data_IF_741163060237
#
_entry.id   IF_741163060237
#
_cell.length_a   1.000
_cell.length_b   1.000
_cell.length_c   1.000
_cell.angle_alpha   90.00
_cell.angle_beta   90.00
_cell.angle_gamma   90.00
#
_symmetry.space_group_name_H-M   'P 1'
#
loop_
_entity.id
_entity.type
_entity.pdbx_description
1 polymer ?
#
# COMPACT_ATOMS: atom_id res chain seq x y z
N UNK A 1 32.88 -27.09 11.36
CA UNK A 1 32.23 -25.87 11.39
C UNK A 1 31.54 -25.88 12.33
N UNK A 2 31.69 -25.08 13.58
CA UNK A 2 30.51 -25.25 14.62
C UNK A 2 29.62 -24.18 14.68
N UNK A 3 28.36 -24.99 14.59
CA UNK A 3 26.97 -24.39 14.61
C UNK A 3 27.35 -23.60 15.55
N UNK A 4 27.45 -22.22 15.62
CA UNK A 4 27.27 -21.08 16.52
C UNK A 4 26.01 -21.24 16.24
N UNK A 5 24.68 -21.35 17.69
CA UNK A 5 23.83 -21.25 17.53
C UNK A 5 23.22 -19.69 17.90
N UNK A 6 22.80 -19.13 16.47
CA UNK A 6 22.40 -17.78 17.05
C UNK A 6 21.67 -17.81 18.17
N UNK A 7 21.50 -16.75 18.82
CA UNK A 7 21.30 -15.94 19.54
C UNK A 7 19.40 -15.81 19.69
N UNK A 8 19.00 -16.06 20.87
CA UNK A 8 17.14 -16.22 20.84
C UNK A 8 17.11 -14.75 19.91
N UNK A 9 16.01 -14.69 19.56
CA UNK A 9 16.05 -13.30 18.96
C UNK A 9 14.23 -12.89 19.06
N UNK A 10 13.90 -11.72 20.34
CA UNK A 10 12.49 -11.53 20.41
C UNK A 10 12.31 -10.46 20.09
N UNK A 11 10.75 -10.75 19.31
CA UNK A 11 10.80 -9.34 18.31
C UNK A 11 8.99 -8.77 18.79
N UNK A 12 8.76 -7.57 19.00
CA UNK A 12 7.36 -7.37 18.84
C UNK A 12 6.86 -6.54 17.85
N UNK A 13 5.53 -6.77 17.26
CA UNK A 13 5.11 -6.73 15.75
C UNK A 13 3.79 -6.21 16.19
N UNK A 14 3.70 -5.09 15.52
CA UNK A 14 2.38 -4.07 15.83
C UNK A 14 2.03 -4.00 14.37
N UNK A 15 0.67 -4.47 13.24
CA UNK A 15 -0.04 -3.83 12.68
C UNK A 15 -1.90 -3.91 12.90
N UNK A 16 -2.46 -2.56 12.37
CA UNK A 16 -3.44 -2.22 13.19
C UNK A 16 -4.92 -2.27 11.55
N UNK A 17 -4.23 -2.37 10.74
CA UNK A 17 -5.26 -2.63 9.38
C UNK A 17 -4.76 -4.24 8.51
N UNK A 18 -5.90 -4.29 7.94
CA UNK A 18 -5.88 -5.58 7.06
C UNK A 18 -4.69 -5.69 6.41
N UNK A 19 -4.33 -4.36 5.82
CA UNK A 19 -3.25 -4.56 4.63
C UNK A 19 -1.67 -5.02 6.03
N UNK A 20 -1.89 -4.13 6.69
CA UNK A 20 -0.42 -4.04 7.51
C UNK A 20 -0.19 -5.97 8.44
N UNK A 21 -1.74 -6.27 8.61
CA UNK A 21 -1.58 -7.51 9.21
C UNK A 21 -1.18 -8.75 8.27
N UNK A 22 -1.78 -8.43 7.03
CA UNK A 22 -1.12 -8.92 5.30
C UNK A 22 0.73 -9.30 5.64
N UNK A 23 0.88 -7.87 5.84
CA UNK A 23 2.64 -7.84 5.54
C UNK A 23 3.37 -8.42 6.70
N UNK A 24 2.73 -8.10 8.12
CA UNK A 24 3.21 -8.84 9.39
C UNK A 24 3.15 -10.07 9.00
N UNK A 25 2.02 -11.04 8.58
CA UNK A 25 2.47 -12.20 8.25
C UNK A 25 3.19 -12.42 7.37
N UNK A 26 3.88 -11.72 6.40
CA UNK A 26 4.46 -12.38 5.56
C UNK A 26 6.01 -12.40 5.95
N UNK A 27 6.33 -11.18 6.96
CA UNK A 27 7.36 -10.46 7.08
C UNK A 27 7.29 -11.58 8.67
N UNK A 28 6.40 -12.44 9.57
CA UNK A 28 6.57 -13.40 10.21
C UNK A 28 7.24 -14.65 9.25
N UNK A 29 6.63 -15.22 8.34
CA UNK A 29 6.97 -16.47 7.96
C UNK A 29 8.53 -16.21 7.18
N UNK A 30 8.99 -15.45 7.00
CA UNK A 30 9.95 -15.06 6.66
C UNK A 30 11.27 -14.77 7.79
N UNK A 31 11.01 -14.27 8.40
CA UNK A 31 11.46 -14.31 9.97
C UNK A 31 12.06 -15.66 10.52
N UNK A 32 10.94 -16.51 10.65
CA UNK A 32 10.51 -17.66 11.00
C UNK A 32 11.74 -18.78 10.33
N UNK A 33 11.35 -18.59 8.60
CA UNK A 33 12.14 -19.24 7.54
C UNK A 33 13.59 -18.93 8.09
N UNK A 34 14.16 -17.85 8.48
CA UNK A 34 15.58 -17.03 8.83
C UNK A 34 15.86 -17.92 10.21
N UNK A 35 15.58 -17.96 11.23
CA UNK A 35 16.40 -17.98 12.31
C UNK A 35 15.24 -19.23 13.43
N UNK A 36 14.33 -19.82 12.35
CA UNK A 36 13.85 -21.32 13.06
C UNK A 36 12.97 -20.86 14.69
N UNK A 37 13.63 -22.14 15.43
CA UNK A 37 13.27 -22.24 16.75
C UNK A 37 13.83 -20.97 17.62
N UNK A 38 15.01 -20.32 17.64
CA UNK A 38 15.58 -19.06 18.00
C UNK A 38 14.81 -17.97 18.00
N UNK A 39 13.67 -18.29 17.76
CA UNK A 39 12.39 -16.85 17.41
C UNK A 39 11.46 -16.93 18.04
N UNK A 40 11.56 -15.96 18.58
CA UNK A 40 10.02 -15.33 19.85
C UNK A 40 9.08 -14.25 19.50
N UNK A 41 7.90 -14.23 19.16
CA UNK A 41 7.24 -13.20 18.75
C UNK A 41 6.03 -12.90 19.60
N UNK A 42 5.95 -11.79 19.40
CA UNK A 42 5.14 -11.02 20.06
C UNK A 42 4.57 -9.93 19.17
N UNK A 43 3.19 -9.29 19.38
CA UNK A 43 2.74 -8.54 18.63
C UNK A 43 0.79 -8.11 19.07
N UNK A 44 0.55 -7.22 18.05
CA UNK A 44 -1.00 -6.48 17.59
C UNK A 44 -1.24 -7.36 16.50
N UNK A 45 -1.90 -8.00 15.81
CA UNK A 45 -2.59 -7.89 14.55
C UNK A 45 -3.72 -8.54 14.85
N UNK A 46 -3.59 -9.00 12.86
CA UNK A 46 -5.15 -9.80 12.64
C UNK A 46 -5.32 -11.16 12.63
N UNK A 47 -5.98 -11.57 11.60
CA UNK A 47 -6.17 -12.56 11.28
C UNK A 47 -5.07 -13.75 10.60
N UNK A 48 -4.39 -13.00 9.44
CA UNK A 48 -3.38 -12.94 9.18
C UNK A 48 -2.20 -13.52 9.90
N UNK A 49 -1.85 -12.76 11.02
CA UNK A 49 -0.68 -12.52 12.05
C UNK A 49 -0.75 -13.99 12.95
N UNK A 50 -2.22 -13.84 13.19
CA UNK A 50 -3.02 -14.70 14.13
C UNK A 50 -2.52 -16.26 13.37
N UNK A 51 -2.42 -16.20 12.22
CA UNK A 51 -2.31 -17.29 11.55
C UNK A 51 -0.87 -17.99 11.88
N UNK A 52 -0.22 -16.74 11.68
CA UNK A 52 1.30 -17.14 12.12
C UNK A 52 1.76 -17.43 13.43
N UNK A 53 0.93 -17.18 14.52
CA UNK A 53 1.22 -17.65 16.27
C UNK A 53 1.27 -16.11 16.88
N UNK A 54 1.36 -15.21 16.42
CA UNK A 54 0.79 -14.03 17.03
C UNK A 54 -0.13 -13.89 17.62
N UNK A 55 -0.48 -14.02 19.28
CA UNK A 55 -1.52 -13.78 20.02
C UNK A 55 -1.68 -12.26 20.12
N UNK A 56 -2.81 -11.34 19.29
CA UNK A 56 -3.46 -10.08 19.55
C UNK A 56 -3.82 -9.79 21.02
N UNK A 57 -3.37 -9.32 21.36
CA UNK A 57 -4.61 -8.85 22.78
C UNK A 57 -5.81 -8.25 22.75
N UNK A 58 -6.04 -7.54 21.85
CA UNK A 58 -7.56 -7.71 21.05
C UNK A 58 -7.86 -7.49 19.68
N UNK A 59 -9.05 -7.64 18.54
CA UNK A 59 -9.02 -7.34 17.85
C UNK A 59 -8.62 -5.95 17.21
N UNK A 60 -7.91 -5.79 15.87
CA UNK A 60 -7.78 -4.28 15.25
C UNK A 60 -8.99 -4.07 14.33
N UNK A 61 -9.65 -4.12 14.01
CA UNK A 61 -10.50 -4.30 13.17
C UNK A 61 -11.36 -2.75 13.77
N UNK A 62 -11.21 -2.12 14.60
CA UNK A 62 -11.73 -1.27 15.37
C UNK A 62 -11.04 0.16 15.62
N UNK A 63 -9.73 -0.43 15.37
CA UNK A 63 -8.08 0.85 15.28
C UNK A 63 -8.02 1.33 13.84
N UNK A 64 -8.40 0.83 12.77
CA UNK A 64 -8.95 1.85 11.50
C UNK A 64 -9.31 3.02 11.45
N UNK A 65 -8.33 4.14 11.27
CA UNK A 65 -8.79 5.57 11.86
C UNK A 65 -8.62 6.22 10.04
N UNK A 66 -9.26 5.17 9.08
CA UNK A 66 -9.81 5.92 7.82
C UNK A 66 -10.85 7.09 8.10
N UNK A 67 -10.23 8.01 7.58
CA UNK A 67 -11.47 9.60 7.50
C UNK A 67 -11.03 10.56 8.37
N UNK A 68 -11.00 12.06 8.02
CA UNK A 68 -11.01 12.89 8.54
C UNK A 68 -12.10 13.36 9.84
N UNK A 69 -12.76 12.42 9.57
CA UNK A 69 -14.03 12.54 10.88
C UNK A 69 -14.01 10.90 11.70
N UNK A 70 -12.87 11.27 12.42
CA UNK A 70 -12.82 9.94 13.35
C UNK A 70 -13.82 10.29 14.45
N UNK A 71 -14.68 9.66 14.53
CA UNK A 71 -15.79 9.99 15.77
C UNK A 71 -15.31 10.19 17.03
N UNK A 72 -15.57 11.08 17.29
CA UNK A 72 -15.63 11.73 18.92
C UNK A 72 -15.28 10.86 19.55
N UNK A 73 -16.57 9.87 20.10
CA UNK A 73 -16.54 8.42 21.00
C UNK A 73 -15.79 7.54 20.93
N UNK A 74 -15.03 7.58 19.83
CA UNK A 74 -13.59 6.28 19.42
C UNK A 74 -12.42 6.75 20.27
N UNK A 75 -11.94 8.09 20.40
CA UNK A 75 -11.15 8.21 20.77
C UNK A 75 -10.42 7.98 21.92
N UNK A 76 -11.14 7.51 22.72
CA UNK A 76 -10.42 6.92 24.59
C UNK A 76 -10.48 4.93 24.24
N UNK A 77 -11.12 4.68 23.70
CA UNK A 77 -10.66 3.52 23.37
C UNK A 77 -9.30 3.42 22.39
N UNK A 78 -9.81 4.03 21.72
CA UNK A 78 -7.87 4.36 20.54
C UNK A 78 -6.59 4.88 21.78
N UNK A 79 -6.74 5.92 22.71
CA UNK A 79 -5.77 5.99 23.49
C UNK A 79 -5.51 5.13 24.65
N UNK A 80 -6.56 3.87 24.73
CA UNK A 80 -6.19 2.83 25.75
C UNK A 80 -5.98 2.20 25.20
N UNK A 81 -6.16 1.62 23.52
CA UNK A 81 -5.32 0.54 22.92
C UNK A 81 -3.74 0.62 22.92
N UNK A 82 -3.87 2.52 22.38
CA UNK A 82 -2.35 2.83 22.44
C UNK A 82 -1.65 2.32 23.59
N UNK A 83 -1.95 2.75 25.00
CA UNK A 83 -1.27 2.23 26.25
C UNK A 83 -1.04 0.88 26.50
N UNK A 84 -2.23 0.27 26.07
CA UNK A 84 -2.24 -1.44 26.39
C UNK A 84 -0.79 -2.04 25.19
N UNK A 85 -0.99 -1.53 24.32
CA UNK A 85 0.12 -2.23 23.60
C UNK A 85 1.60 -1.50 24.06
N UNK A 86 1.95 -0.34 23.72
CA UNK A 86 3.18 0.22 24.84
C UNK A 86 3.49 -0.33 25.76
N UNK A 87 2.95 -0.63 26.77
CA UNK A 87 2.71 -1.30 28.05
C UNK A 87 3.46 -3.16 27.85
N UNK A 88 2.49 -3.54 27.01
CA UNK A 88 3.06 -5.15 26.62
C UNK A 88 4.62 -5.06 25.86
N UNK A 89 4.59 -3.81 24.99
CA UNK A 89 5.73 -4.12 24.20
C UNK A 89 7.05 -4.14 25.53
N UNK A 90 6.75 -2.87 26.34
CA UNK A 90 7.53 -2.83 28.04
C UNK A 90 8.17 -4.15 27.94
N UNK A 91 7.02 -4.54 28.57
CA UNK A 91 6.72 -5.88 29.48
C UNK A 91 7.40 -7.30 28.97
N UNK A 92 7.21 -7.04 27.72
CA UNK A 92 7.70 -7.94 26.30
C UNK A 92 9.47 -7.67 26.45
N UNK A 93 10.11 -6.76 26.91
CA UNK A 93 11.37 -6.66 26.43
C UNK A 93 12.12 -7.26 25.11
N UNK A 94 11.46 -6.71 23.74
CA UNK A 94 11.90 -7.30 22.84
C UNK A 94 13.36 -6.62 22.36
N UNK A 95 13.99 -7.56 21.19
CA UNK A 95 15.36 -7.06 20.97
C UNK A 95 15.10 -5.55 19.75
N UNK A 96 13.47 -5.85 19.26
CA UNK A 96 13.39 -4.83 18.62
C UNK A 96 11.53 -4.66 18.90
N UNK A 97 11.49 -3.46 18.22
CA UNK A 97 9.75 -3.40 18.14
C UNK A 97 9.39 -2.92 16.41
N UNK A 98 8.74 -3.56 15.71
CA UNK A 98 8.28 -3.33 14.45
C UNK A 98 7.40 -2.87 14.28
N UNK A 99 6.61 -1.60 13.59
CA UNK A 99 5.09 -1.10 13.70
C UNK A 99 5.16 -1.16 11.97
N UNK A 100 3.89 -1.36 11.54
CA UNK A 100 3.51 -1.30 10.37
C UNK A 100 2.47 -0.67 9.75
N UNK A 101 2.25 0.02 9.06
CA UNK A 101 1.63 1.18 8.20
C UNK A 101 0.71 1.18 9.53
N UNK A 102 -0.50 2.35 8.97
CA UNK A 102 -1.59 2.72 10.39
C UNK A 102 -0.79 4.21 10.79
N UNK A 103 0.01 4.81 10.67
CA UNK A 103 0.67 5.89 11.25
C UNK A 103 0.15 6.91 12.66
N UNK A 104 -1.53 6.53 12.62
CA UNK A 104 -1.95 7.52 13.25
C UNK A 104 -2.64 6.62 14.45
N UNK A 105 -2.18 5.23 14.62
CA UNK A 105 -2.36 4.07 15.92
C UNK A 105 -0.82 4.00 15.92
N UNK A 106 -0.23 3.30 15.17
CA UNK A 106 1.67 2.52 15.28
C UNK A 106 2.28 3.98 15.96
N UNK A 107 2.60 5.09 14.97
CA UNK A 107 3.40 6.21 15.34
C UNK A 107 3.34 6.35 17.32
N UNK A 108 2.14 6.49 17.09
CA UNK A 108 1.82 6.81 18.74
C UNK A 108 2.01 5.55 20.02
N UNK A 109 1.83 4.27 19.47
CA UNK A 109 2.66 3.43 20.42
C UNK A 109 4.12 3.80 20.27
N UNK A 110 5.00 3.76 19.17
CA UNK A 110 6.49 3.70 18.64
C UNK A 110 6.74 5.41 19.98
N UNK A 111 6.22 6.27 19.72
CA UNK A 111 6.40 7.39 20.82
C UNK A 111 6.60 6.95 21.62
N UNK A 112 5.42 6.20 22.70
CA UNK A 112 5.02 5.76 23.87
C UNK A 112 6.38 4.87 24.12
N UNK A 113 6.52 3.89 23.17
CA UNK A 113 7.88 3.36 23.98
C UNK A 113 8.66 3.56 23.80
N UNK A 114 9.34 4.39 22.82
CA UNK A 114 11.01 4.86 23.27
C UNK A 114 10.70 6.28 24.71
N UNK A 115 9.61 7.02 25.04
CA UNK A 115 9.53 7.14 26.21
C UNK A 115 9.57 6.26 27.24
N UNK A 116 9.52 5.06 27.18
CA UNK A 116 9.31 3.76 28.67
C UNK A 116 10.47 3.06 28.69
N UNK A 117 10.71 2.96 27.32
CA UNK A 117 11.97 1.61 27.57
C UNK A 117 12.84 2.66 25.64
N UNK A 118 13.62 3.84 26.08
CA UNK A 118 14.23 4.31 25.17
C UNK A 118 15.54 3.10 24.41
N UNK A 119 15.55 2.23 25.10
CA UNK A 119 16.88 1.41 24.41
C UNK A 119 16.20 -0.04 23.86
N UNK A 120 14.81 0.13 23.18
CA UNK A 120 14.57 -0.84 22.36
C UNK A 120 14.41 0.33 21.01
N UNK A 121 14.98 -0.73 19.99
CA UNK A 121 15.13 -0.14 18.74
C UNK A 121 14.00 -0.24 18.03
N UNK A 122 13.53 0.52 16.79
CA UNK A 122 11.94 0.65 16.56
C UNK A 122 12.23 1.14 15.03
N UNK A 123 11.68 -0.11 14.32
CA UNK A 123 11.35 0.10 12.72
C UNK A 123 10.29 0.51 11.80
N UNK A 124 9.97 0.93 11.40
CA UNK A 124 9.06 1.50 10.55
C UNK A 124 8.71 0.86 9.05
N UNK A 125 7.96 -0.24 9.32
CA UNK A 125 7.79 -1.11 7.80
C UNK A 125 6.55 -0.06 7.47
N UNK A 126 6.56 0.02 6.15
CA UNK A 126 5.32 0.83 5.11
C UNK A 126 5.84 2.68 5.80
N UNK A 127 6.71 3.32 5.17
CA UNK A 127 6.57 4.36 5.08
C UNK A 127 5.34 5.54 5.06
N UNK A 128 4.82 6.25 5.79
CA UNK A 128 4.11 7.32 5.62
C UNK A 128 4.43 8.28 4.60
N UNK A 129 3.29 8.38 3.56
CA UNK A 129 4.04 9.51 3.04
C UNK A 129 4.38 10.68 3.18
N UNK A 130 4.84 10.94 3.50
CA UNK A 130 5.79 11.82 3.99
C UNK A 130 6.28 13.08 2.71
N UNK A 131 6.50 12.30 1.42
CA UNK A 131 6.86 12.83 0.54
C UNK A 131 5.53 13.36 -0.70
N UNK A 132 4.17 13.09 -0.18
CA UNK A 132 2.94 13.92 -0.99
C UNK A 132 2.75 14.44 0.20
N UNK A 133 2.12 14.50 1.74
CA UNK A 133 2.22 15.65 2.52
C UNK A 133 2.75 15.98 3.65
N UNK A 134 2.63 16.57 4.62
CA UNK A 134 3.12 16.60 5.74
C UNK A 134 4.65 16.96 6.24
N UNK A 135 5.69 17.19 4.98
CA UNK A 135 6.88 16.75 4.51
C UNK A 135 7.61 16.37 6.14
N UNK A 136 7.32 18.19 7.16
CA UNK A 136 8.16 17.94 8.76
C UNK A 136 8.22 16.71 9.02
N UNK A 137 7.00 15.78 9.22
CA UNK A 137 7.08 14.64 9.58
C UNK A 137 8.03 13.73 9.69
N UNK A 138 8.92 13.51 8.59
CA UNK A 138 10.08 12.96 8.42
C UNK A 138 11.11 13.28 9.04
N UNK A 139 11.17 14.65 9.86
CA UNK A 139 12.37 14.87 10.55
C UNK A 139 12.05 14.27 12.45
N UNK A 140 11.05 14.62 12.30
CA UNK A 140 10.33 14.48 13.13
C UNK A 140 10.68 12.96 13.84
N UNK A 141 10.10 12.12 13.16
CA UNK A 141 10.22 10.40 13.01
C UNK A 141 11.51 10.21 13.45
N UNK A 142 13.14 11.11 13.64
CA UNK A 142 14.00 10.73 13.91
C UNK A 142 14.03 10.75 15.49
N UNK A 143 13.16 11.21 16.68
CA UNK A 143 13.11 11.40 17.74
C UNK A 143 12.84 9.89 18.35
N UNK A 144 12.22 9.17 17.52
CA UNK A 144 11.28 7.41 17.98
C UNK A 144 11.60 7.02 17.13
N UNK A 145 11.97 6.74 15.72
CA UNK A 145 12.32 6.27 14.85
C UNK A 145 13.70 5.78 14.64
N UNK A 146 14.12 4.18 14.42
CA UNK A 146 15.50 4.24 14.41
C UNK A 146 15.52 3.59 12.53
N UNK A 147 15.09 3.16 12.09
CA UNK A 147 15.03 2.48 11.00
C UNK A 147 13.57 2.36 10.18
N UNK A 148 13.43 3.20 8.74
CA UNK A 148 11.99 2.71 7.95
C UNK A 148 12.61 1.53 6.96
N UNK A 149 11.56 1.24 6.75
CA UNK A 149 11.55 -0.07 5.53
C UNK A 149 10.43 0.55 4.70
N UNK A 150 11.36 1.02 3.62
CA UNK A 150 10.21 1.65 2.50
C UNK A 150 9.91 0.70 1.23
N UNK A 151 8.68 0.60 0.99
CA UNK A 151 8.17 -0.37 -0.13
C UNK A 151 7.91 0.50 -1.75
N UNK A 152 8.45 1.70 -1.54
CA UNK A 152 8.62 2.41 -2.73
C UNK A 152 10.34 2.95 -3.13
N UNK A 153 10.91 2.88 -4.32
CA UNK A 153 12.22 2.88 -4.55
C UNK A 153 12.69 4.08 -4.09
N UNK A 154 11.97 5.38 -4.41
CA UNK A 154 12.34 6.67 -4.58
C UNK A 154 11.94 6.65 -2.83
N UNK A 155 11.51 6.39 -2.31
CA UNK A 155 11.28 7.15 -0.68
C UNK A 155 12.70 7.12 -0.02
N UNK A 156 13.60 6.00 -0.20
CA UNK A 156 15.21 6.51 0.83
C UNK A 156 15.51 7.76 0.48
N UNK A 157 15.80 8.14 -0.34
CA UNK A 157 16.80 9.65 -1.45
C UNK A 157 15.51 10.85 -0.99
N UNK A 158 14.05 10.59 -0.49
CA UNK A 158 13.50 11.06 0.33
C UNK A 158 13.63 11.80 1.36
N UNK A 159 13.85 10.50 1.90
CA UNK A 159 14.12 10.59 3.60
C UNK A 159 15.23 11.63 3.72
N UNK A 160 16.20 11.05 2.70
CA UNK A 160 17.84 11.41 3.01
C UNK A 160 17.37 13.40 2.62
N UNK A 161 16.69 13.72 2.09
CA UNK A 161 15.94 15.16 1.35
C UNK A 161 15.52 15.64 2.68
N UNK A 162 14.18 15.68 3.27
CA UNK A 162 14.02 15.73 4.45
C UNK A 162 14.39 15.71 5.62
N UNK A 163 15.14 14.96 6.21
CA UNK A 163 16.30 14.73 6.90
C UNK A 163 15.43 13.35 7.71
N UNK A 164 15.29 13.01 7.72
CA UNK A 164 14.61 11.63 8.28
C UNK A 164 14.96 10.82 8.95
N UNK A 165 14.41 9.87 9.48
CA UNK A 165 15.41 8.28 9.92
C UNK A 165 16.22 7.55 8.94
N UNK A 166 17.60 6.77 8.75
CA UNK A 166 17.77 6.46 7.89
C UNK A 166 16.64 5.65 7.55
N UNK A 167 16.32 5.25 6.04
CA UNK A 167 15.51 4.67 5.14
C UNK A 167 16.17 3.80 4.17
N UNK A 168 15.48 2.30 3.77
CA UNK A 168 15.76 1.02 3.28
C UNK A 168 14.96 0.99 2.22
N UNK A 169 15.02 0.64 1.25
CA UNK A 169 14.17 -0.24 0.04
C UNK A 169 14.30 -1.55 0.29
N UNK A 170 12.78 -2.15 0.85
CA UNK A 170 12.57 -3.81 1.09
C UNK A 170 11.95 -4.45 -0.17
N UNK A 171 11.52 -3.44 -0.88
CA UNK A 171 10.70 -3.97 -2.23
C UNK A 171 9.24 -3.81 -1.79
N UNK A 172 8.05 -3.73 -2.74
CA UNK A 172 6.58 -3.12 -2.60
C UNK A 172 6.27 -4.74 -2.41
N UNK A 173 5.37 -5.12 -1.33
CA UNK A 173 4.31 -6.31 -1.68
C UNK A 173 4.24 -6.99 -2.36
N UNK A 174 3.44 -6.41 -3.91
CA UNK A 174 2.56 -6.60 -5.26
C UNK A 174 3.91 -7.52 -5.76
N UNK A 175 5.52 -7.23 -5.49
CA UNK A 175 6.42 -8.00 -6.35
C UNK A 175 6.73 -9.54 -6.36
N UNK A 176 6.34 -10.08 -4.64
CA UNK A 176 5.84 -11.24 -4.49
C UNK A 176 4.41 -11.55 -5.05
N UNK A 177 3.65 -10.99 -5.86
CA UNK A 177 2.58 -11.42 -6.53
C UNK A 177 2.34 -11.34 -7.46
N UNK A 178 3.89 -10.74 -8.51
CA UNK A 178 3.77 -10.40 -9.76
C UNK A 178 3.16 -11.71 -10.86
N UNK A 179 2.96 -13.07 -10.01
CA UNK A 179 3.11 -13.92 -11.38
C UNK A 179 1.61 -14.21 -11.17
N UNK A 180 0.90 -13.63 -10.05
CA UNK A 180 -0.80 -13.18 -9.83
C UNK A 180 -1.03 -12.68 -10.81
N UNK A 181 -0.53 -11.44 -10.81
CA UNK A 181 -0.78 -10.05 -11.91
C UNK A 181 -0.85 -10.63 -13.42
N UNK A 182 0.59 -11.04 -13.44
CA UNK A 182 0.82 -11.33 -14.64
C UNK A 182 0.15 -12.22 -15.84
N UNK A 183 -0.28 -12.01 -17.07
CA UNK A 183 -0.57 -13.30 -18.12
C UNK A 183 0.15 -14.41 -18.57
N UNK A 184 0.01 -15.30 -18.31
CA UNK A 184 0.37 -16.18 -19.52
C UNK A 184 0.52 -16.57 -20.64
N UNK A 185 1.03 -16.74 -21.79
CA UNK A 185 0.68 -16.86 -23.18
C UNK A 185 -0.70 -17.09 -23.83
N UNK A 186 -1.45 -17.64 -23.46
CA UNK A 186 -2.99 -17.41 -23.54
C UNK A 186 -3.59 -16.54 -23.06
N UNK A 187 -3.76 -16.11 -22.17
CA UNK A 187 -4.15 -14.82 -21.36
C UNK A 187 -3.74 -13.70 -22.40
N UNK A 188 -2.33 -13.85 -22.25
CA UNK A 188 -1.84 -12.43 -23.44
C UNK A 188 -2.28 -12.69 -24.50
N UNK A 189 -2.68 -13.57 -25.25
CA UNK A 189 -3.77 -13.95 -26.70
C UNK A 189 -4.46 -13.03 -26.60
N UNK A 190 -5.63 -13.54 -25.54
CA UNK A 190 -6.82 -13.21 -25.52
C UNK A 190 -6.94 -11.60 -24.93
N UNK A 191 -5.46 -10.93 -24.34
CA UNK A 191 -5.99 -9.20 -24.43
C UNK A 191 -5.45 -8.66 -25.97
N UNK A 192 -6.00 -9.45 -26.55
CA UNK A 192 -5.67 -8.86 -28.39
C UNK A 192 -6.61 -9.17 -28.87
N UNK A 193 -7.71 -9.96 -28.92
CA UNK A 193 -8.96 -10.50 -29.22
C UNK A 193 -10.42 -9.72 -28.85
N UNK A 194 -10.69 -9.47 -29.33
CA UNK A 194 -12.08 -8.80 -29.55
C UNK A 194 -13.46 -9.68 -29.21
N UNK A 195 -14.15 -9.40 -28.25
CA UNK A 195 -14.40 -7.97 -27.75
C UNK A 195 -13.22 -7.86 -27.08
N UNK A 196 -13.14 -6.91 -26.82
CA UNK A 196 -11.82 -6.04 -25.63
C UNK A 196 -12.36 -6.45 -23.80
N UNK A 197 -11.25 -6.80 -23.36
CA UNK A 197 -11.84 -7.02 -21.64
C UNK A 197 -11.29 -5.50 -21.18
N UNK A 198 -12.50 -5.01 -20.44
CA UNK A 198 -12.20 -3.56 -19.90
C UNK A 198 -12.33 -3.69 -18.45
N UNK A 199 -11.43 -3.34 -17.78
CA UNK A 199 -11.64 -3.41 -16.06
C UNK A 199 -12.39 -1.98 -15.38
N UNK A 200 -12.93 -2.03 -14.84
CA UNK A 200 -13.31 -0.65 -14.21
C UNK A 200 -13.29 -0.96 -12.48
N UNK A 201 -12.71 0.12 -12.12
CA UNK A 201 -11.84 -0.19 -10.80
C UNK A 201 -12.52 1.31 -10.10
N UNK A 202 -14.00 1.11 -9.55
CA UNK A 202 -14.77 2.99 -9.41
C UNK A 202 -13.96 3.04 -7.73
N UNK A 203 -13.16 1.99 -7.51
CA UNK A 203 -12.71 2.35 -5.72
C UNK A 203 -13.02 0.96 -4.75
N UNK A 204 -12.87 1.07 -3.82
CA UNK A 204 -13.45 -0.01 -2.65
C UNK A 204 -13.77 0.95 -1.42
N UNK A 205 -14.21 2.13 -1.83
CA UNK A 205 -14.77 2.53 -0.50
C UNK A 205 -16.35 3.46 -1.32
N UNK A 206 -17.18 3.48 -0.31
CA UNK A 206 -18.52 4.03 -0.53
C UNK A 206 -18.62 5.32 -1.30
N UNK A 207 -17.91 6.06 -0.82
CA UNK A 207 -17.35 7.87 -1.49
C UNK A 207 -17.01 8.12 -3.11
N UNK A 208 -16.16 6.78 -3.03
CA UNK A 208 -15.29 6.47 -4.35
C UNK A 208 -16.78 6.18 -5.79
N UNK A 209 -17.24 5.10 -4.44
CA UNK A 209 -18.18 4.40 -5.98
C UNK A 209 -19.35 5.37 -6.50
N UNK A 210 -19.63 5.96 -4.99
CA UNK A 210 -21.17 6.96 -5.48
C UNK A 210 -20.47 8.10 -6.49
N UNK A 211 -19.25 8.52 -6.25
CA UNK A 211 -18.42 9.31 -7.38
C UNK A 211 -18.41 9.27 -8.06
N UNK A 212 -17.74 7.62 -8.54
CA UNK A 212 -17.28 7.29 -10.03
C UNK A 212 -18.01 6.56 -11.01
N UNK A 213 -18.63 5.52 -10.24
CA UNK A 213 -19.47 4.76 -10.80
C UNK A 213 -20.18 5.11 -12.24
N UNK A 214 -21.01 6.40 -11.67
CA UNK A 214 -21.71 6.70 -12.80
C UNK A 214 -20.95 7.36 -13.96
N UNK A 215 -20.13 7.75 -13.64
CA UNK A 215 -18.93 8.74 -14.57
C UNK A 215 -18.43 7.71 -15.68
N UNK A 216 -18.22 6.50 -14.90
CA UNK A 216 -17.38 5.75 -15.68
C UNK A 216 -18.47 4.66 -16.33
N UNK A 217 -19.36 4.72 -16.10
CA UNK A 217 -20.54 4.10 -17.23
C UNK A 217 -21.17 4.82 -18.49
N UNK A 218 -20.74 6.46 -17.95
CA UNK A 218 -21.43 6.78 -19.18
C UNK A 218 -20.01 7.31 -20.11
N UNK A 219 -18.79 7.13 -19.48
CA UNK A 219 -17.74 6.77 -20.12
C UNK A 219 -17.50 5.86 -20.97
N UNK A 220 -17.65 4.54 -20.57
CA UNK A 220 -17.79 3.50 -21.30
C UNK A 220 -18.67 3.47 -22.46
N UNK A 221 -19.97 4.04 -21.93
CA UNK A 221 -21.34 3.90 -23.20
C UNK A 221 -20.61 4.46 -24.29
N UNK A 222 -19.99 6.19 -24.27
CA UNK A 222 -19.45 6.83 -25.65
C UNK A 222 -18.39 6.17 -25.98
N UNK A 223 -17.25 4.80 -25.09
CA UNK A 223 -15.99 4.48 -25.74
C UNK A 223 -16.91 3.11 -26.49
N UNK A 224 -17.73 2.59 -26.10
CA UNK A 224 -18.65 1.15 -26.95
C UNK A 224 -19.24 1.88 -28.39
N UNK A 225 -19.81 3.21 -28.55
CA UNK A 225 -20.26 3.42 -29.09
C UNK A 225 -19.41 4.13 -30.70
N UNK A 226 -17.79 3.94 -29.96
CA UNK A 226 -17.46 4.36 -30.92
C UNK A 226 -16.11 3.07 -31.35
N UNK A 227 -15.82 2.46 -30.65
CA UNK A 227 -14.86 1.16 -30.49
C UNK A 227 -15.99 -0.29 -30.62
N UNK A 228 -16.82 -0.31 -30.91
CA UNK A 228 -17.66 -1.64 -30.86
C UNK A 228 -17.61 -2.12 -29.81
N UNK A 229 -18.64 -3.43 -29.71
CA UNK A 229 -18.78 -4.45 -28.21
C UNK A 229 -17.55 -4.31 -27.51
N UNK A 230 -17.64 -4.27 -26.06
CA UNK A 230 -16.85 -4.56 -25.05
C UNK A 230 -17.28 -5.69 -23.95
N UNK A 231 -16.08 -6.42 -23.54
CA UNK A 231 -16.46 -7.24 -22.07
C UNK A 231 -16.09 -6.59 -21.26
N UNK A 232 -17.04 -6.00 -20.09
CA UNK A 232 -16.65 -5.06 -18.66
C UNK A 232 -16.97 -6.42 -17.32
N UNK A 233 -15.67 -6.40 -17.01
CA UNK A 233 -14.97 -6.64 -15.59
C UNK A 233 -15.30 -5.67 -14.20
N UNK A 234 -16.04 -6.15 -13.48
CA UNK A 234 -15.88 -4.74 -12.63
C UNK A 234 -15.53 -5.68 -10.82
N UNK A 235 -14.11 -5.47 -10.31
CA UNK A 235 -14.17 -6.26 -9.28
C UNK A 235 -14.40 -5.05 -8.43
N UNK A 236 -14.92 -5.83 -7.04
CA UNK A 236 -15.66 -4.97 -6.11
C UNK A 236 -14.95 -6.05 -4.87
N UNK A 237 -15.48 -5.04 -3.87
CA UNK A 237 -15.19 -5.93 -2.05
C UNK A 237 -16.93 -6.65 -1.83
N UNK A 238 -16.55 -7.41 -0.84
CA UNK A 238 -18.08 -8.13 -0.44
C UNK A 238 -18.69 -7.44 -0.09
N UNK A 239 -18.62 -5.76 0.43
CA UNK A 239 -19.36 -5.24 1.39
C UNK A 239 -20.35 -4.47 0.72
N UNK A 240 -19.52 -4.02 -0.67
CA UNK A 240 -19.86 -2.94 -1.66
C UNK A 240 -20.81 -3.77 -2.93
N UNK A 241 -21.01 -4.70 -3.24
CA UNK A 241 -21.19 -5.82 -4.24
C UNK A 241 -23.26 -5.48 -4.57
N UNK A 242 -23.57 -5.60 -3.49
CA UNK A 242 -24.82 -5.17 -4.15
C UNK A 242 -25.21 -4.05 -3.98
N UNK A 243 -24.46 -2.59 -3.63
CA UNK A 243 -24.47 -1.46 -4.46
C UNK A 243 -24.00 -1.58 -5.48
N UNK A 244 -23.06 -1.58 -5.53
CA UNK A 244 -22.34 -1.81 -7.06
C UNK A 244 -23.16 -2.29 -8.50
N UNK A 245 -23.48 -3.63 -7.74
CA UNK A 245 -24.43 -4.34 -8.62
C UNK A 245 -26.11 -3.50 -9.50
N UNK A 246 -26.54 -2.79 -8.25
CA UNK A 246 -27.78 -1.89 -8.26
C UNK A 246 -27.17 -0.94 -9.25
N UNK A 247 -26.09 0.18 -8.78
CA UNK A 247 -26.31 1.08 -9.72
C UNK A 247 -25.76 1.29 -11.40
N UNK A 248 -25.04 -0.18 -11.34
CA UNK A 248 -24.30 -1.07 -12.79
C UNK A 248 -25.52 -1.39 -13.47
N UNK A 249 -26.64 -1.58 -13.18
CA UNK A 249 -27.40 -2.13 -13.68
C UNK A 249 -28.65 -1.94 -14.88
N UNK A 250 -28.23 -0.18 -14.57
CA UNK A 250 -28.95 0.59 -15.65
C UNK A 250 -27.76 0.77 -16.69
N UNK A 251 -26.00 0.07 -16.89
CA UNK A 251 -25.59 0.56 -18.19
C UNK A 251 -25.92 0.42 -19.39
N UNK A 252 -25.70 0.60 -20.62
CA UNK A 252 -25.38 0.09 -21.62
C UNK A 252 -24.96 -1.20 -21.88
N UNK A 253 -24.10 -1.06 -21.37
CA UNK A 253 -23.26 -2.73 -21.05
C UNK A 253 -23.07 -2.50 -19.78
N UNK A 254 -24.02 -3.80 -18.94
CA UNK A 254 -24.11 -4.28 -18.09
C UNK A 254 -22.48 -4.97 -17.37
N UNK A 255 -21.39 -4.62 -16.53
CA UNK A 255 -20.35 -5.48 -16.46
C UNK A 255 -20.84 -6.65 -15.42
N UNK A 256 -19.90 -7.49 -15.55
CA UNK A 256 -19.83 -8.59 -14.60
C UNK A 256 -19.44 -7.66 -13.54
N UNK A 257 -20.25 -7.72 -12.55
CA UNK A 257 -19.34 -8.06 -11.52
C UNK A 257 -19.01 -9.08 -10.57
N UNK A 258 -17.25 -8.69 -9.88
CA UNK A 258 -16.53 -9.57 -9.53
C UNK A 258 -16.27 -9.35 -8.17
N UNK A 259 -16.88 -10.73 -7.32
CA UNK A 259 -16.13 -10.25 -5.60
C UNK A 259 -14.94 -11.57 -5.40
N UNK A 260 -15.02 -12.62 -5.79
CA UNK A 260 -13.58 -13.47 -5.89
C UNK A 260 -12.69 -13.12 -5.87
N UNK A 261 -11.00 -13.15 -5.01
CA UNK A 261 -9.77 -12.57 -5.54
C UNK A 261 -9.23 -13.24 -7.06
N UNK A 262 -9.59 -14.67 -6.96
CA UNK A 262 -9.02 -15.21 -7.85
C UNK A 262 -9.22 -14.91 -9.29
N UNK A 263 -10.93 -14.92 -9.59
CA UNK A 263 -11.93 -13.95 -10.89
C UNK A 263 -11.38 -12.61 -11.09
N UNK A 264 -10.95 -11.92 -9.74
CA UNK A 264 -9.96 -10.44 -9.84
C UNK A 264 -9.05 -10.48 -10.77
N UNK A 265 -8.04 -11.62 -10.12
CA UNK A 265 -6.39 -11.34 -11.00
C UNK A 265 -6.75 -12.19 -12.15
N UNK A 266 -8.10 -13.29 -12.69
CA UNK A 266 -8.05 -13.77 -13.85
C UNK A 266 -8.09 -13.12 -14.85
N UNK A 267 -9.23 -11.56 -14.21
CA UNK A 267 -9.75 -10.66 -14.81
C UNK A 267 -8.38 -9.87 -15.35
N UNK A 268 -7.77 -9.52 -14.64
CA UNK A 268 -6.69 -8.54 -14.88
C UNK A 268 -5.58 -9.30 -15.89
N UNK A 269 -5.58 -10.67 -15.61
CA UNK A 269 -4.66 -10.93 -16.65
C UNK A 269 -5.21 -11.04 -18.30
N UNK A 270 -6.42 -10.79 -18.09
CA UNK A 270 -6.98 -11.27 -19.73
C UNK A 270 -6.95 -9.64 -20.41
N UNK A 271 -7.25 -8.46 -19.42
CA UNK A 271 -7.70 -7.20 -19.24
C UNK A 271 -6.60 -6.35 -20.72
N UNK A 272 -7.28 -5.62 -21.62
CA UNK A 272 -6.91 -4.76 -22.52
C UNK A 272 -6.35 -3.49 -22.22
N UNK A 273 -7.25 -2.63 -21.72
CA UNK A 273 -7.19 -1.65 -20.62
C UNK A 273 -7.84 -1.28 -19.59
N UNK A 274 -7.76 -0.59 -18.45
CA UNK A 274 -8.45 -0.22 -17.61
C UNK A 274 -8.95 1.19 -17.47
N UNK A 275 -10.11 1.14 -16.51
CA UNK A 275 -10.78 2.64 -16.00
C UNK A 275 -10.76 2.58 -14.46
N UNK A 276 -9.57 3.36 -13.61
CA UNK A 276 -9.37 2.82 -12.41
C UNK A 276 -9.73 4.26 -11.50
N UNK A 277 -10.10 4.32 -10.13
CA UNK A 277 -10.23 5.08 -9.63
C UNK A 277 -8.56 5.56 -8.76
N UNK A 278 -8.04 6.57 -8.74
CA UNK A 278 -6.56 6.73 -8.22
C UNK A 278 -6.34 6.39 -7.20
N UNK A 279 -5.31 5.08 -7.07
CA UNK A 279 -4.91 4.97 -5.88
C UNK A 279 -3.70 3.28 -5.82
N UNK A 280 -3.31 2.52 -4.86
CA UNK A 280 -2.98 1.84 -4.98
C UNK A 280 -3.33 0.84 -6.41
N UNK A 281 -4.25 0.38 -6.14
CA UNK A 281 -4.72 -0.37 -7.54
C UNK A 281 -4.31 0.07 -8.96
N UNK A 282 -3.90 1.17 -9.39
CA UNK A 282 -2.64 1.93 -10.28
C UNK A 282 -1.63 0.97 -10.36
N UNK A 283 -0.98 0.65 -9.60
CA UNK A 283 0.57 0.42 -9.40
C UNK A 283 0.34 -1.23 -9.64
N UNK A 284 -1.22 -1.80 -9.16
CA UNK A 284 -1.14 -3.23 -9.59
C UNK A 284 -1.56 -3.34 -11.28
N UNK A 285 -2.02 -2.50 -11.78
CA UNK A 285 -2.27 -2.38 -13.22
C UNK A 285 -1.23 -2.32 -14.40
N UNK A 286 -0.35 -1.42 -13.51
CA UNK A 286 1.21 -0.98 -14.18
C UNK A 286 1.79 -2.51 -14.27
N UNK A 287 1.78 -2.81 -13.22
CA UNK A 287 2.73 -4.51 -12.88
C UNK A 287 2.33 -4.97 -13.77
N UNK A 288 0.93 -5.13 -13.92
CA UNK A 288 0.12 -6.23 -14.79
C UNK A 288 0.30 -5.97 -16.36
N UNK A 289 0.79 -4.52 -16.33
CA UNK A 289 1.47 -4.49 -17.85
C UNK A 289 -0.17 -3.75 -18.45
N UNK A 290 -1.18 -3.25 -17.97
CA UNK A 290 -2.12 -3.00 -18.36
C UNK A 290 -2.60 -1.42 -18.45
N UNK A 291 -2.68 -1.11 -19.67
CA UNK A 291 -3.13 0.73 -20.06
C UNK A 291 -4.09 1.03 -19.41
N UNK A 292 -4.07 1.78 -18.54
CA UNK A 292 -4.98 2.65 -17.69
C UNK A 292 -5.16 4.29 -18.07
N UNK A 293 -6.55 4.69 -17.65
CA UNK A 293 -7.35 5.89 -17.32
C UNK A 293 -7.62 5.74 -15.62
N UNK A 294 -6.86 6.76 -15.07
CA UNK A 294 -7.22 7.05 -13.74
C UNK A 294 -8.05 8.30 -13.71
N UNK A 295 -8.84 8.27 -12.63
CA UNK A 295 -9.59 9.20 -12.10
C UNK A 295 -9.94 9.33 -10.24
N UNK A 296 -10.17 10.61 -10.05
CA UNK A 296 -10.43 10.72 -8.51
C UNK A 296 -11.63 11.98 -8.51
N UNK A 297 -12.80 11.68 -7.43
CA UNK A 297 -13.70 12.76 -7.24
C UNK A 297 -14.26 12.33 -6.03
N UNK A 298 -14.00 13.17 -5.25
CA UNK A 298 -14.80 13.42 -3.26
C UNK A 298 -15.58 14.63 -3.62
N UNK A 299 -16.23 14.80 -2.54
CA UNK A 299 -17.31 15.95 -2.65
C UNK A 299 -16.54 17.48 -2.30
N UNK A 300 -17.20 18.15 -2.77
CA UNK A 300 -16.94 19.52 -2.57
C UNK A 300 -15.98 19.99 -1.52
N UNK A 301 -16.79 19.09 0.01
CA UNK A 301 -16.26 19.63 1.38
C UNK A 301 -14.84 18.97 1.41
N UNK A 302 -14.86 17.83 1.38
CA UNK A 302 -13.97 16.61 1.11
C UNK A 302 -12.29 17.96 0.44
N UNK A 303 -13.39 17.98 -1.18
CA UNK A 303 -12.20 18.97 -1.54
C UNK A 303 -11.86 20.11 -1.49
N UNK A 304 -12.61 20.78 -0.51
CA UNK A 304 -12.18 22.36 -0.24
C UNK A 304 -11.44 22.12 1.04
N UNK A 305 -11.44 20.99 1.94
CA UNK A 305 -10.46 21.08 3.14
C UNK A 305 -9.19 20.25 2.43
N UNK A 306 -9.08 19.66 1.61
CA UNK A 306 -8.02 18.62 1.32
C UNK A 306 -7.56 19.54 0.33
N UNK A 307 -8.13 20.60 -0.47
CA UNK A 307 -7.11 21.46 -1.56
C UNK A 307 -6.79 22.67 -0.24
N UNK A 308 -7.18 23.36 1.15
CA UNK A 308 -6.29 23.84 1.45
C UNK A 308 -5.61 23.41 2.12
N UNK A 309 -5.55 22.14 2.70
CA UNK A 309 -4.27 21.07 3.32
C UNK A 309 -3.17 21.39 2.02
N UNK A 310 -3.55 20.90 0.51
CA UNK A 310 -2.69 20.58 -0.29
C UNK A 310 -2.41 22.06 -1.33
N UNK A 311 -2.75 22.73 -0.81
CA UNK A 311 -2.01 24.22 -1.35
C UNK A 311 -0.46 23.67 -0.98
N UNK A 312 -0.20 23.13 -0.59
CA UNK A 312 1.65 22.24 0.17
C UNK A 312 1.67 21.24 -0.22
N UNK A 313 0.62 20.75 -1.26
CA UNK A 313 0.96 19.23 -2.32
C UNK A 313 0.92 19.72 -3.67
N UNK A 314 0.95 21.42 -3.74
CA UNK A 314 0.71 21.82 -5.45
C UNK A 314 2.43 21.70 -5.94
N UNK A 315 3.12 20.68 -5.46
CA UNK A 315 4.57 20.26 -5.69
C UNK A 315 4.41 18.70 -6.46
N UNK A 316 3.68 18.40 -6.19
CA UNK A 316 3.54 16.24 -6.67
C UNK A 316 3.01 16.45 -8.30
N UNK A 317 3.99 15.62 -8.99
CA UNK A 317 3.43 15.85 -10.18
C UNK A 317 2.74 14.93 -10.81
N UNK A 318 2.20 14.02 -9.53
CA UNK A 318 0.89 13.13 -9.79
C UNK A 318 0.49 12.84 -8.29
N UNK A 319 -0.70 12.09 -8.20
CA UNK A 319 -0.83 11.07 -6.88
C UNK A 319 -1.04 9.76 -7.31
N UNK A 320 -0.90 9.18 -9.25
CA UNK A 320 -0.79 8.15 -9.09
C UNK A 320 0.34 7.69 -8.67
N UNK A 321 0.95 6.28 -7.69
CA UNK A 321 1.82 5.52 -7.65
C UNK A 321 2.61 5.39 -8.63
N UNK A 322 2.26 4.45 -10.05
CA UNK A 322 3.05 4.04 -10.77
C UNK A 322 3.51 5.44 -11.47
N UNK A 323 3.12 6.36 -11.56
CA UNK A 323 3.71 7.39 -12.11
C UNK A 323 4.89 8.12 -11.51
N UNK A 324 4.68 8.13 -9.86
CA UNK A 324 5.88 8.94 -9.07
C UNK A 324 7.20 7.55 -9.22
N UNK A 325 6.87 6.48 -9.40
CA UNK A 325 7.80 5.46 -9.11
C UNK A 325 8.49 5.38 -10.44
N UNK A 326 7.74 5.54 -11.82
CA UNK A 326 8.31 5.95 -12.87
C UNK A 326 8.42 7.36 -13.27
N UNK A 327 9.05 8.52 -12.24
CA UNK A 327 9.11 9.66 -12.13
C UNK A 327 8.95 9.96 -13.35
N UNK A 328 7.71 10.00 -14.19
CA UNK A 328 7.13 10.30 -15.21
C UNK A 328 5.66 10.19 -15.31
N UNK A 329 4.60 11.19 -15.68
CA UNK A 329 3.22 11.31 -16.08
C UNK A 329 2.93 10.11 -17.29
N UNK A 330 2.50 9.02 -16.99
CA UNK A 330 2.63 7.91 -18.38
C UNK A 330 1.09 7.52 -18.44
N UNK A 331 0.53 7.74 -16.93
CA UNK A 331 -1.00 7.12 -16.79
C UNK A 331 -1.69 8.71 -16.84
N UNK A 332 -2.84 8.69 -17.65
CA UNK A 332 -3.47 10.36 -17.75
C UNK A 332 -4.62 10.02 -16.49
N UNK A 333 -4.44 11.27 -15.22
CA UNK A 333 -5.15 11.30 -14.46
C UNK A 333 -6.04 12.08 -13.96
N UNK A 334 -7.09 12.27 -14.33
CA UNK A 334 -8.50 12.98 -14.67
C UNK A 334 -8.81 13.30 -12.68
N UNK A 335 -8.77 14.66 -11.86
CA UNK A 335 -9.13 14.39 -10.75
C UNK A 335 -10.23 15.69 -10.60
N UNK A 336 -11.20 15.79 -9.96
CA UNK A 336 -12.38 16.89 -9.49
C UNK A 336 -13.24 17.10 -10.72
N UNK A 337 -13.09 17.88 -11.00
CA UNK A 337 -14.16 18.82 -12.36
C UNK A 337 -13.21 18.37 -13.73
N UNK A 338 -11.95 17.85 -13.84
CA UNK A 338 -11.45 17.10 -14.95
C UNK A 338 -12.15 15.73 -15.00
N UNK A 339 -12.42 15.21 -14.05
CA UNK A 339 -13.23 13.84 -14.31
C UNK A 339 -14.23 13.66 -14.82
N UNK A 340 -14.46 14.01 -15.97
CA UNK A 340 -16.09 13.77 -17.01
C UNK A 340 -15.79 12.85 -18.09
N UNK A 341 -17.16 12.49 -18.10
CA UNK A 341 -17.33 11.22 -18.99
C UNK A 341 -16.61 11.28 -20.31
N UNK A 342 -16.80 12.15 -21.19
CA UNK A 342 -16.47 12.61 -22.21
C UNK A 342 -14.97 12.53 -22.45
N UNK A 343 -13.94 13.20 -21.49
CA UNK A 343 -12.45 13.10 -21.17
C UNK A 343 -12.06 11.79 -20.52
N UNK A 344 -12.48 11.23 -20.02
CA UNK A 344 -12.15 9.68 -19.69
C UNK A 344 -12.49 8.86 -21.07
N UNK A 345 -13.89 8.77 -21.27
CA UNK A 345 -13.47 8.16 -23.37
C UNK A 345 -12.59 8.32 -24.04
N UNK A 346 -12.42 10.02 -24.17
CA UNK A 346 -11.38 10.30 -24.97
C UNK A 346 -9.75 10.18 -24.68
N UNK A 347 -9.70 9.31 -23.09
CA UNK A 347 -8.10 8.83 -23.03
C UNK A 347 -8.11 7.48 -23.09
N UNK A 348 -9.29 6.59 -22.80
CA UNK A 348 -9.95 5.32 -22.88
C UNK A 348 -9.79 4.51 -24.07
N UNK A 349 -10.26 5.35 -25.06
CA UNK A 349 -10.81 4.64 -26.49
C UNK A 349 -9.45 4.34 -26.88
N UNK A 350 -8.71 5.14 -26.75
CA UNK A 350 -6.70 5.25 -27.67
C UNK A 350 -6.47 4.24 -27.16
N UNK A 351 -6.84 3.46 -25.76
CA UNK A 351 -5.53 2.40 -24.91
C UNK A 351 -6.33 0.88 -25.73
N UNK A 352 -7.99 0.82 -26.17
CA UNK A 352 -7.82 -0.46 -26.63
C UNK A 352 -7.81 -1.04 -27.78
N UNK A 353 -6.82 -0.34 -28.96
CA UNK A 353 -6.19 -0.33 -29.86
C UNK A 353 -4.87 -0.36 -29.97
N UNK A 354 -3.37 -0.49 -31.08
CA UNK A 354 -2.08 0.01 -31.25
C UNK A 354 -1.97 1.24 -31.54
N UNK A 355 -1.77 1.81 -30.44
CA UNK A 355 -1.93 3.19 -30.61
C UNK A 355 -0.48 4.03 -29.61
N UNK A 356 0.09 4.58 -30.41
CA UNK A 356 1.10 5.72 -29.52
C UNK A 356 0.79 5.80 -28.43
N UNK A 357 -0.19 5.99 -27.92
CA UNK A 357 -0.41 6.19 -26.64
C UNK A 357 -0.72 5.00 -26.04
N UNK A 358 -1.14 3.69 -26.29
CA UNK A 358 -1.17 2.84 -25.41
C UNK A 358 0.22 1.61 -25.25
N UNK A 359 1.03 2.15 -26.70
CA UNK A 359 2.60 1.60 -26.83
C UNK A 359 3.78 2.26 -25.71
N UNK A 360 3.32 3.71 -25.40
CA UNK A 360 3.92 4.52 -24.38
C UNK A 360 3.95 3.76 -22.96
N UNK A 361 2.70 3.52 -22.60
CA UNK A 361 2.10 2.97 -21.81
C UNK A 361 2.70 1.43 -21.17
N UNK A 362 3.03 0.65 -21.94
CA UNK A 362 2.98 -0.77 -21.98
C UNK A 362 4.98 -0.87 -21.95
N UNK A 363 5.37 0.19 -22.65
CA UNK A 363 7.02 0.47 -22.54
C UNK A 363 7.33 0.74 -21.27
N UNK A 364 6.54 1.83 -20.82
CA UNK A 364 6.73 2.58 -19.62
C UNK A 364 6.82 1.35 -18.39
N UNK A 365 5.87 0.90 -18.40
CA UNK A 365 4.91 -0.29 -17.39
C UNK A 365 6.11 -1.15 -17.54
N UNK A 366 6.48 -1.67 -18.80
CA UNK A 366 7.99 -2.96 -18.93
C UNK A 366 9.36 -2.15 -18.03
N UNK A 367 9.68 -0.70 -17.61
CA UNK A 367 10.72 -0.74 -16.81
C UNK A 367 10.51 -0.60 -15.40
N UNK A 368 8.93 -1.08 -15.03
CA UNK A 368 8.82 -1.06 -13.43
C UNK A 368 9.47 -1.97 -12.89
N UNK A 369 10.36 -3.14 -13.80
CA UNK A 369 10.73 -4.40 -13.52
C UNK A 369 12.12 -4.39 -13.01
N UNK A 370 13.25 -2.86 -13.66
CA UNK A 370 14.19 -2.76 -12.56
C UNK A 370 14.10 -1.63 -11.95
N UNK A 371 12.81 -0.79 -12.15
CA UNK A 371 13.16 0.17 -11.00
C UNK A 371 12.69 -0.56 -9.47
N UNK A 372 11.87 -1.25 -9.64
CA UNK A 372 11.21 -2.02 -8.42
C UNK A 372 11.95 -3.37 -8.17
N UNK A 373 13.01 -3.79 -8.47
CA UNK A 373 13.80 -4.88 -8.75
C UNK A 373 13.04 -6.03 -8.26
N UNK A 374 12.21 -6.62 -9.72
CA UNK A 374 11.37 -7.79 -9.59
C UNK A 374 11.78 -8.59 -10.20
N UNK A 375 11.78 -9.97 -8.98
CA UNK A 375 12.43 -11.19 -9.27
C UNK A 375 14.20 -11.31 -8.50
N UNK A 376 14.15 -10.14 -7.72
CA UNK A 376 15.46 -10.39 -6.71
C UNK A 376 15.03 -10.98 -5.81
N UNK A 377 15.93 -11.10 -4.50
CA UNK A 377 15.32 -11.27 -2.88
C UNK A 377 13.46 -10.74 -3.03
N UNK A 378 12.78 -11.62 -2.11
CA UNK A 378 11.72 -10.91 -1.92
C UNK A 378 11.42 -10.21 -1.11
N UNK A 379 10.86 -9.00 -1.05
CA UNK A 379 10.43 -8.07 -0.22
C UNK A 379 10.22 -8.41 1.23
N UNK A 380 9.53 -9.48 1.91
CA UNK A 380 9.65 -10.06 3.15
C UNK A 380 10.80 -10.38 3.51
N UNK A 381 11.33 -11.21 2.72
CA UNK A 381 12.93 -11.70 2.84
C UNK A 381 14.17 -10.11 3.23
N UNK A 382 13.97 -9.36 2.27
CA UNK A 382 14.60 -8.15 2.93
C UNK A 382 14.72 -7.37 4.29
N UNK A 383 12.92 -7.30 4.26
CA UNK A 383 13.01 -6.44 5.54
C UNK A 383 12.70 -7.59 6.61
N UNK A 384 12.65 -8.91 6.91
CA UNK A 384 13.38 -9.87 7.93
C UNK A 384 14.82 -9.90 7.75
N UNK A 385 15.72 -9.80 6.99
CA UNK A 385 16.88 -9.25 6.90
C UNK A 385 17.58 -8.34 7.82
N UNK A 386 16.81 -6.72 7.31
CA UNK A 386 17.02 -5.98 8.25
C UNK A 386 16.70 -5.40 9.44
N UNK A 387 15.02 -6.39 9.83
CA UNK A 387 14.92 -6.74 11.19
C UNK A 387 15.66 -7.39 12.28
N UNK A 388 16.29 -8.36 11.47
CA UNK A 388 17.42 -8.76 12.34
C UNK A 388 18.55 -8.77 12.63
N UNK A 389 19.04 -7.92 11.43
CA UNK A 389 20.50 -6.93 11.62
C UNK A 389 20.26 -6.11 13.07
N UNK A 390 19.10 -5.25 12.44
CA UNK A 390 18.74 -3.94 13.79
C UNK A 390 18.92 -4.60 15.25
N UNK A 391 18.33 -6.01 15.63
CA UNK A 391 17.79 -6.29 16.78
C UNK A 391 18.84 -6.93 17.38
N UNK A 392 20.27 -7.24 16.49
CA UNK A 392 21.16 -8.11 17.07
C UNK A 392 22.02 -6.80 17.69
N UNK A 393 22.14 -5.91 16.84
CA UNK A 393 22.81 -5.33 16.98
C UNK A 393 22.75 -4.38 18.34
N UNK A 394 21.34 -4.56 18.81
CA UNK A 394 21.58 -4.55 20.30
C UNK A 394 21.72 -5.41 21.26
N UNK A 395 21.39 -6.62 21.32
CA UNK A 395 22.10 -7.69 21.98
C UNK A 395 24.33 -7.63 21.66
N UNK A 396 24.60 -6.60 21.12
CA UNK A 396 26.19 -6.65 21.09
C UNK A 396 26.76 -5.82 21.66
N UNK A 397 25.70 -4.30 21.42
CA UNK A 397 25.71 -3.32 22.28
C UNK A 397 24.96 -2.74 23.90
N UNK A 398 25.28 -3.87 24.43
CA UNK A 398 24.55 -4.04 26.06
C UNK A 398 24.32 -2.27 26.31
N UNK A 399 23.61 -2.16 27.91
CA UNK A 399 23.24 -0.35 28.36
C UNK A 399 24.06 0.15 28.44
N UNK A 400 25.52 -0.17 28.29
CA UNK A 400 26.82 0.91 28.89
C UNK A 400 26.97 1.58 27.65
N UNK A 401 26.75 1.10 26.34
CA UNK A 401 27.28 1.69 25.25
C UNK A 401 26.49 2.84 24.70
N UNK A 402 24.96 3.12 25.47
CA UNK A 402 24.85 4.52 24.84
C UNK A 402 24.78 5.72 25.71
N UNK A 403 25.34 5.37 26.67
CA UNK A 403 25.71 6.71 27.78
C UNK A 403 26.62 7.22 27.46
N UNK A 404 27.66 7.57 26.16
CA UNK A 404 28.83 8.17 26.03
C UNK A 404 28.60 8.89 24.99
N UNK A 405 27.41 9.10 23.97
CA UNK A 405 27.12 9.96 22.99
C UNK A 405 26.20 11.15 23.30
N UNK A 406 26.07 11.09 24.65
CA UNK A 406 25.54 12.46 25.26
C UNK A 406 26.06 13.23 25.87
N UNK A 407 27.29 13.42 25.68
CA UNK A 407 28.44 13.97 26.71
C UNK A 407 29.36 15.09 25.53
N UNK A 408 29.18 14.90 24.69
CA UNK A 408 29.44 16.25 23.20
C UNK A 408 28.21 16.64 22.67
N UNK A 409 27.42 17.80 22.33
CA UNK A 409 27.21 18.59 21.20
C UNK A 409 25.64 19.10 22.38
#
# INVERSE_FOLDING_TARGET
MTDEAQPPLSLFIVAAEESGDALGAALVRALKARHGHALTLHGVGGRAMAAEGIASPFAIGGLSIMGVVAIPGRLPMIFRRIRQTADAVVAAHPDALVIIDSPDFTHRVARRVRQLAPTIPILDYVSPSVWAWRPGRARAMRAYIDQVLAILPFEPAMYDKLGGPPCRYVGHPLIERIAELRPNAEEAQRRREDPPVVLILPGSRNSEIRHLLGRFGAAIAQVAARSGPLELVLPTVPHLAAQVREAAAGWTIPPRVVVDPAEKWAAFRRARAALAASGTVTLELALAGIPTVAAYRMSPVEAFIILRLVRLLARLPSVILANLVLGENVIPEFLQSACTPDRLAAALLPLLSDTPQRRRQVEAFGRLDAIMAIGGEAPSDKAAAIVGEVAQQRGRHGPAALGRRRAFG
#
